data_IF_194549728420
#
_entry.id   IF_194549728420
#
_cell.length_a   1.000
_cell.length_b   1.000
_cell.length_c   1.000
_cell.angle_alpha   90.00
_cell.angle_beta   90.00
_cell.angle_gamma   90.00
#
_symmetry.space_group_name_H-M   'P 1'
#
loop_
_entity.id
_entity.type
_entity.pdbx_description
1 polymer ?
#
# COMPACT_ATOMS: atom_id res chain seq x y z
N UNK A 1 -17.88 -32.80 57.07
CA UNK A 1 -17.38 -34.07 56.57
C UNK A 1 -17.03 -34.05 55.08
N UNK A 2 -16.09 -33.87 54.68
CA UNK A 2 -15.39 -33.45 53.25
C UNK A 2 -16.55 -34.24 51.95
N UNK A 3 -16.57 -33.67 51.09
CA UNK A 3 -17.13 -34.51 49.88
C UNK A 3 -16.20 -33.44 48.79
N UNK A 4 -14.56 -33.78 48.37
CA UNK A 4 -14.03 -32.84 46.87
C UNK A 4 -13.68 -34.09 45.80
N UNK A 5 -14.82 -33.46 44.56
CA UNK A 5 -14.66 -34.15 43.34
C UNK A 5 -13.96 -33.37 42.62
N UNK A 6 -12.44 -33.97 42.77
CA UNK A 6 -11.62 -33.37 41.40
C UNK A 6 -11.86 -33.86 39.94
N UNK A 7 -12.11 -32.71 39.43
CA UNK A 7 -12.19 -33.11 38.11
C UNK A 7 -10.78 -33.24 37.26
N UNK A 8 -10.01 -33.68 36.61
CA UNK A 8 -9.44 -34.15 35.42
C UNK A 8 -9.38 -33.26 34.42
N UNK A 9 -8.42 -32.30 33.36
CA UNK A 9 -8.57 -31.67 32.55
C UNK A 9 -7.42 -32.42 31.93
N UNK A 10 -7.75 -32.74 30.87
CA UNK A 10 -6.83 -33.69 29.81
C UNK A 10 -6.80 -32.57 28.64
N UNK A 11 -5.69 -32.07 28.55
CA UNK A 11 -4.94 -31.43 27.47
C UNK A 11 -5.02 -32.44 26.40
N UNK A 12 -5.39 -31.66 25.19
CA UNK A 12 -4.79 -32.90 23.70
C UNK A 12 -4.20 -31.23 23.38
N UNK A 13 -3.11 -32.13 22.51
CA UNK A 13 -2.14 -30.47 22.16
C UNK A 13 -2.43 -31.09 20.20
N UNK A 14 -3.00 -29.63 20.14
CA UNK A 14 -3.03 -29.84 18.91
C UNK A 14 -1.70 -29.09 18.18
N UNK A 15 -1.22 -30.11 17.29
CA UNK A 15 -0.21 -29.34 16.33
C UNK A 15 -0.74 -27.67 15.64
N UNK A 16 -0.85 -27.19 15.50
CA UNK A 16 -1.26 -25.88 15.09
C UNK A 16 0.41 -25.64 13.67
N UNK A 17 -0.13 -26.28 12.58
CA UNK A 17 0.65 -25.74 11.04
C UNK A 17 0.54 -24.33 11.43
N UNK A 18 1.96 -23.50 11.55
CA UNK A 18 2.17 -21.80 11.54
C UNK A 18 1.54 -21.40 10.37
N UNK A 19 0.34 -20.56 10.21
CA UNK A 19 -0.18 -19.36 10.12
C UNK A 19 1.25 -18.50 9.53
N UNK A 20 1.38 -18.30 8.31
CA UNK A 20 2.39 -17.00 7.92
C UNK A 20 2.02 -15.62 9.20
N UNK A 21 3.29 -15.22 9.14
CA UNK A 21 2.98 -14.42 10.40
C UNK A 21 1.73 -12.99 9.70
N UNK A 22 0.81 -12.78 10.52
CA UNK A 22 -0.16 -11.83 9.97
C UNK A 22 0.46 -10.65 9.85
N UNK A 23 0.33 -9.87 8.99
CA UNK A 23 0.68 -8.16 8.97
C UNK A 23 -0.09 -7.70 9.91
N UNK A 24 -0.05 -6.71 10.78
CA UNK A 24 -0.78 -6.17 11.64
C UNK A 24 -0.59 -4.62 11.28
N UNK A 25 -1.45 -3.92 11.45
CA UNK A 25 -1.35 -2.42 11.98
C UNK A 25 -0.35 -2.10 12.97
N UNK A 26 0.51 -1.51 13.13
CA UNK A 26 1.28 -0.97 14.08
C UNK A 26 1.74 0.29 14.10
N UNK A 27 2.96 0.50 14.76
CA UNK A 27 3.37 1.98 14.67
C UNK A 27 4.24 2.26 13.65
N UNK A 28 4.32 3.73 12.77
CA UNK A 28 4.72 4.02 12.16
C UNK A 28 6.59 4.06 12.57
N UNK A 29 7.63 4.09 11.77
CA UNK A 29 9.13 3.28 11.77
C UNK A 29 9.55 4.29 13.26
N UNK A 30 9.44 5.20 13.06
CA UNK A 30 9.68 6.37 14.12
C UNK A 30 9.70 5.79 15.46
N UNK A 31 8.11 5.13 15.89
CA UNK A 31 7.84 5.03 16.89
C UNK A 31 8.38 3.76 17.09
N UNK A 32 8.07 3.23 16.47
CA UNK A 32 8.73 1.33 16.21
C UNK A 32 10.03 1.40 16.28
N UNK A 33 11.03 2.11 16.19
CA UNK A 33 12.31 2.01 16.53
C UNK A 33 13.14 3.05 17.32
N UNK A 34 12.14 3.75 18.49
CA UNK A 34 12.42 4.59 19.31
C UNK A 34 13.32 6.16 18.47
N UNK A 35 13.26 6.26 16.98
CA UNK A 35 13.82 7.47 17.21
C UNK A 35 13.11 8.95 17.65
N UNK A 36 13.48 9.50 18.33
CA UNK A 36 13.94 11.14 19.13
C UNK A 36 14.22 11.82 18.41
N UNK A 37 15.02 11.80 17.55
CA UNK A 37 15.90 13.09 16.94
C UNK A 37 15.11 13.36 15.67
N UNK A 38 15.45 14.63 14.69
CA UNK A 38 14.76 14.57 13.26
C UNK A 38 15.92 14.24 12.32
N UNK A 39 15.50 13.54 10.96
CA UNK A 39 16.39 13.63 10.12
C UNK A 39 16.28 12.09 9.90
N UNK A 40 15.57 11.03 9.69
CA UNK A 40 15.68 9.71 9.86
C UNK A 40 15.32 9.40 8.66
N UNK A 41 15.47 7.87 8.01
CA UNK A 41 15.13 7.13 6.91
C UNK A 41 15.51 8.20 6.01
N UNK A 42 16.18 8.45 5.59
CA UNK A 42 16.96 9.27 4.44
C UNK A 42 17.86 8.33 3.45
N UNK A 43 18.23 7.42 3.49
CA UNK A 43 19.35 6.95 2.83
C UNK A 43 18.71 6.51 1.15
N UNK A 44 19.64 6.73 0.50
CA UNK A 44 19.55 6.18 -1.00
C UNK A 44 19.56 4.94 -1.22
N UNK A 45 20.27 4.07 -0.34
CA UNK A 45 20.64 2.77 -1.06
C UNK A 45 19.61 1.79 -0.98
N UNK A 46 18.27 1.75 -0.72
CA UNK A 46 16.72 0.87 -1.24
C UNK A 46 16.14 1.69 -1.08
N UNK A 47 15.14 1.41 -2.42
CA UNK A 47 13.49 1.97 -2.20
C UNK A 47 12.40 1.27 -2.64
N UNK A 48 11.44 2.10 -2.11
CA UNK A 48 10.56 1.46 -3.01
C UNK A 48 10.39 2.15 -4.52
N UNK A 49 10.59 1.37 -5.86
CA UNK A 49 10.73 2.73 -6.25
C UNK A 49 9.13 2.99 -7.36
N UNK A 50 7.97 1.90 -6.98
CA UNK A 50 6.70 2.65 -7.19
C UNK A 50 5.63 1.53 -6.69
N UNK A 51 4.57 2.04 -6.63
CA UNK A 51 3.44 1.37 -6.24
C UNK A 51 2.84 0.54 -7.16
N UNK A 52 2.17 -0.31 -7.12
CA UNK A 52 1.36 -0.85 -8.47
C UNK A 52 0.26 -1.18 -7.68
N UNK A 53 -1.28 -1.06 -8.48
CA UNK A 53 -2.69 -1.31 -8.03
C UNK A 53 -2.77 -2.80 -8.81
N UNK A 54 -3.37 -3.64 -7.79
CA UNK A 54 -3.72 -4.84 -8.44
C UNK A 54 -5.46 -5.08 -8.97
N UNK A 55 -5.41 -5.61 -9.98
CA UNK A 55 -6.91 -6.05 -9.95
C UNK A 55 -7.18 -7.45 -10.37
N UNK A 56 -8.24 -7.42 -10.82
CA UNK A 56 -8.83 -8.96 -11.31
C UNK A 56 -8.96 -8.89 -13.05
N UNK A 57 -8.72 -9.53 -13.49
CA UNK A 57 -8.44 -9.94 -14.93
C UNK A 57 -9.87 -10.42 -15.52
N UNK A 58 -11.16 -9.94 -16.14
CA UNK A 58 -12.11 -10.14 -16.26
C UNK A 58 -11.86 -10.32 -18.25
N UNK A 59 -12.76 -11.34 -18.90
CA UNK A 59 -13.22 -11.57 -19.87
C UNK A 59 -12.30 -11.57 -21.15
N UNK A 60 -11.20 -11.94 -20.74
CA UNK A 60 -9.71 -12.05 -21.72
C UNK A 60 -9.18 -13.67 -21.59
N UNK A 61 -7.94 -13.75 -22.08
CA UNK A 61 -7.69 -15.53 -22.22
C UNK A 61 -6.90 -15.63 -20.54
N UNK A 62 -6.99 -14.38 -19.78
CA UNK A 62 -6.57 -14.63 -18.42
C UNK A 62 -7.31 -14.46 -17.18
N UNK A 63 -8.55 -15.11 -17.35
CA UNK A 63 -9.91 -15.00 -16.33
C UNK A 63 -9.34 -15.92 -14.90
N UNK A 64 -9.34 -14.73 -13.88
CA UNK A 64 -9.22 -15.08 -12.93
C UNK A 64 -7.73 -14.92 -12.28
N UNK A 65 -6.80 -14.32 -13.16
CA UNK A 65 -5.53 -13.95 -12.88
C UNK A 65 -5.33 -12.57 -11.97
N UNK A 66 -4.55 -12.28 -11.07
CA UNK A 66 -4.40 -10.87 -10.81
C UNK A 66 -3.24 -9.83 -11.92
N UNK A 67 -3.81 -8.73 -12.07
CA UNK A 67 -3.69 -7.63 -13.14
C UNK A 67 -2.67 -6.73 -12.90
N UNK A 68 -2.11 -5.54 -13.38
CA UNK A 68 -2.08 -4.47 -12.69
C UNK A 68 -2.74 -3.51 -13.07
N UNK A 69 -3.81 -2.86 -12.77
CA UNK A 69 -4.65 -1.96 -12.99
C UNK A 69 -3.24 -0.62 -13.87
N UNK A 70 -3.75 -0.46 -14.77
CA UNK A 70 -3.04 0.75 -15.15
C UNK A 70 -3.55 0.18 -17.22
N UNK A 71 -2.59 1.36 -17.83
CA UNK A 71 -2.97 1.91 -19.26
C UNK A 71 -2.54 0.51 -19.84
N UNK A 72 -2.25 0.43 -21.40
CA UNK A 72 -2.86 -0.74 -22.63
C UNK A 72 -1.14 -1.15 -22.36
N UNK A 73 -0.58 -1.53 -21.58
CA UNK A 73 0.77 -2.21 -21.35
C UNK A 73 0.18 -3.60 -20.52
N UNK A 74 -0.90 -3.65 -19.96
CA UNK A 74 -1.36 -4.65 -19.03
C UNK A 74 -1.72 -5.77 -19.62
N UNK A 75 -1.01 -7.23 -19.24
CA UNK A 75 -1.86 -8.21 -20.14
C UNK A 75 -3.50 -8.35 -20.18
N UNK A 76 -3.83 -7.84 -19.28
CA UNK A 76 -5.29 -8.00 -19.39
C UNK A 76 -6.06 -7.01 -20.12
N UNK A 77 -5.48 -5.79 -20.34
CA UNK A 77 -5.45 -5.24 -22.02
C UNK A 77 -5.56 -5.25 -22.63
N UNK A 78 -4.09 -5.92 -22.64
CA UNK A 78 -3.24 -6.97 -24.00
C UNK A 78 -4.22 -7.91 -24.72
N UNK A 79 -4.84 -8.76 -23.31
CA UNK A 79 -5.78 -10.22 -23.93
C UNK A 79 -7.57 -9.68 -23.96
N UNK A 80 -7.67 -8.69 -24.20
CA UNK A 80 -8.97 -7.78 -24.69
C UNK A 80 -9.96 -8.19 -23.58
N UNK A 81 -9.19 -8.34 -21.86
CA UNK A 81 -10.19 -8.43 -20.89
C UNK A 81 -10.06 -7.02 -20.29
N UNK A 82 -11.00 -6.86 -19.15
CA UNK A 82 -11.40 -5.87 -18.38
C UNK A 82 -10.36 -6.16 -17.17
N UNK A 83 -9.69 -4.77 -16.65
CA UNK A 83 -9.24 -4.92 -15.27
C UNK A 83 -9.83 -3.92 -13.94
N UNK A 84 -10.91 -4.45 -13.42
CA UNK A 84 -11.93 -3.70 -12.81
C UNK A 84 -10.47 -3.78 -11.63
N UNK A 85 -10.49 -2.71 -10.69
CA UNK A 85 -9.70 -2.17 -9.68
C UNK A 85 -9.91 -0.72 -9.27
N UNK A 86 -9.53 -0.29 -8.08
CA UNK A 86 -9.95 1.27 -7.77
C UNK A 86 -8.93 1.83 -9.09
N UNK A 87 -9.51 3.05 -9.22
CA UNK A 87 -9.11 3.57 -10.43
C UNK A 87 -9.41 5.41 -9.92
N UNK A 88 -9.99 5.62 -8.91
CA UNK A 88 -10.11 6.59 -8.17
C UNK A 88 -10.61 7.03 -6.52
N UNK A 89 -10.43 7.80 -5.88
CA UNK A 89 -10.81 7.54 -4.98
C UNK A 89 -11.21 9.16 -4.23
N UNK A 90 -11.98 9.71 -3.30
CA UNK A 90 -12.40 10.96 -2.77
C UNK A 90 -11.47 11.15 -1.83
N UNK A 91 -11.02 12.50 -1.41
CA UNK A 91 -9.96 13.05 -0.69
C UNK A 91 -10.37 12.79 0.86
N UNK A 92 -9.60 12.52 1.32
CA UNK A 92 -9.58 11.73 3.19
C UNK A 92 -10.60 10.75 3.42
N UNK A 93 -10.56 10.26 2.26
CA UNK A 93 -11.31 8.89 2.15
C UNK A 93 -10.91 7.81 2.65
N UNK A 94 -11.00 6.98 3.46
CA UNK A 94 -10.31 5.60 3.77
C UNK A 94 -10.46 4.53 2.48
N UNK A 95 -9.69 4.25 1.86
CA UNK A 95 -9.66 3.17 1.01
C UNK A 95 -9.15 2.00 1.22
N UNK A 96 -9.16 0.54 0.54
CA UNK A 96 -8.67 -0.35 0.81
C UNK A 96 -7.75 -0.88 -0.98
N UNK A 97 -6.38 -0.64 -1.02
CA UNK A 97 -5.74 -1.16 -2.33
C UNK A 97 -4.89 -2.09 -2.29
N UNK A 98 -5.10 -3.58 -3.01
CA UNK A 98 -4.33 -4.20 -3.29
C UNK A 98 -3.03 -3.97 -4.42
N UNK A 99 -2.15 -3.59 -2.96
CA UNK A 99 -0.60 -2.90 -3.67
C UNK A 99 0.33 -4.00 -4.27
N UNK A 100 1.33 -3.79 -5.24
CA UNK A 100 2.47 -4.37 -5.40
C UNK A 100 3.26 -3.38 -5.29
N UNK A 101 4.31 -3.69 -4.24
CA UNK A 101 5.57 -2.50 -4.46
C UNK A 101 6.53 -3.65 -5.25
N UNK A 102 7.20 -2.46 -6.23
CA UNK A 102 8.79 -2.60 -6.91
C UNK A 102 9.48 -1.69 -5.85
N UNK A 103 10.65 -2.89 -5.43
CA UNK A 103 11.88 -2.45 -4.60
C UNK A 103 13.19 -3.36 -5.35
N UNK A 104 14.24 -1.52 -5.01
CA UNK A 104 15.63 -1.62 -5.68
C UNK A 104 16.37 -1.52 -4.40
N UNK A 105 17.72 -1.82 -5.08
CA UNK A 105 19.06 -1.76 -4.08
C UNK A 105 19.98 -1.28 -4.82
N UNK A 106 20.73 -0.13 -4.87
CA UNK A 106 21.65 0.27 -5.27
C UNK A 106 23.10 -0.42 -4.65
N UNK A 107 22.89 -0.76 -3.10
CA UNK A 107 24.03 -1.09 -2.20
C UNK A 107 23.96 -2.56 -2.22
N UNK A 108 24.97 -3.27 -1.49
CA UNK A 108 25.25 -4.59 -1.30
C UNK A 108 24.27 -4.98 -0.58
N UNK A 109 24.05 -6.10 -0.46
CA UNK A 109 22.97 -7.43 0.01
C UNK A 109 22.17 -6.33 1.36
N UNK A 110 21.33 -6.39 1.22
CA UNK A 110 20.91 -6.06 2.52
C UNK A 110 19.46 -6.91 3.01
N UNK A 111 19.85 -7.06 4.40
CA UNK A 111 19.24 -8.02 4.99
C UNK A 111 17.85 -7.87 5.90
N UNK A 112 16.72 -8.42 6.18
CA UNK A 112 15.22 -7.91 6.88
C UNK A 112 14.92 -7.24 6.72
N UNK A 113 14.32 -7.43 5.37
CA UNK A 113 13.64 -6.37 4.55
C UNK A 113 12.11 -6.24 5.19
N UNK A 114 11.93 -4.87 5.83
CA UNK A 114 10.82 -4.27 6.09
C UNK A 114 10.46 -3.48 5.40
N UNK A 115 8.90 -3.00 5.66
CA UNK A 115 7.94 -2.47 5.14
C UNK A 115 6.58 -2.01 5.93
N UNK A 116 7.23 -0.61 5.84
CA UNK A 116 5.79 0.35 6.67
C UNK A 116 4.93 1.45 5.70
N UNK A 117 3.88 1.07 5.83
CA UNK A 117 3.03 1.97 4.88
C UNK A 117 1.89 2.71 5.53
N UNK A 118 2.26 4.17 5.45
CA UNK A 118 1.16 4.92 6.53
C UNK A 118 -0.46 4.65 5.97
N UNK A 119 -1.16 4.43 6.86
CA UNK A 119 -2.48 4.43 6.88
C UNK A 119 -3.55 5.36 6.91
N UNK A 120 -2.87 6.67 7.52
CA UNK A 120 -3.91 7.68 8.02
C UNK A 120 -3.56 9.24 7.16
N UNK A 121 -2.46 8.34 5.98
CA UNK A 121 -2.23 9.56 4.74
C UNK A 121 -1.40 10.32 5.23
N UNK A 122 -0.30 10.54 6.47
CA UNK A 122 0.63 11.20 6.56
C UNK A 122 1.94 10.31 6.21
N UNK A 123 3.05 10.53 6.69
CA UNK A 123 4.40 10.11 6.28
C UNK A 123 4.72 9.02 7.32
N UNK A 124 5.10 7.73 6.91
CA UNK A 124 5.69 6.72 7.13
C UNK A 124 6.34 6.80 8.48
N UNK A 125 6.96 7.67 8.94
CA UNK A 125 8.29 8.34 9.57
C UNK A 125 7.53 9.69 10.50
N UNK A 126 5.96 9.80 10.50
CA UNK A 126 5.03 10.82 11.36
C UNK A 126 5.28 10.13 12.65
N UNK A 127 5.90 11.05 14.20
CA UNK A 127 5.56 10.23 15.62
C UNK A 127 3.77 10.29 16.03
N UNK A 128 3.61 9.55 16.33
CA UNK A 128 1.96 8.67 16.62
C UNK A 128 1.14 8.57 15.37
N UNK A 129 1.89 8.21 14.52
CA UNK A 129 1.28 7.60 12.84
C UNK A 129 0.86 5.90 13.25
N UNK A 130 0.09 5.25 12.26
CA UNK A 130 -0.40 4.12 12.29
C UNK A 130 0.43 4.18 10.81
N UNK A 131 0.68 2.90 10.74
CA UNK A 131 1.23 2.11 9.83
C UNK A 131 1.08 0.62 9.59
N UNK A 132 0.61 0.40 8.40
CA UNK A 132 0.63 -1.04 7.91
C UNK A 132 2.16 -1.43 7.75
N UNK A 133 2.69 -2.71 8.82
CA UNK A 133 3.96 -3.17 8.35
C UNK A 133 3.82 -4.75 8.11
N UNK A 134 4.76 -4.66 7.39
CA UNK A 134 4.80 -6.00 6.62
C UNK A 134 6.57 -6.35 6.66
N UNK A 135 6.84 -7.52 5.87
CA UNK A 135 8.43 -7.58 5.54
C UNK A 135 8.34 -8.64 4.65
N UNK A 136 9.76 -8.89 3.61
CA UNK A 136 9.97 -9.31 3.08
C UNK A 136 10.18 -11.01 3.04
N UNK A 137 8.66 -11.62 2.11
CA UNK A 137 8.58 -13.19 2.87
C UNK A 137 7.40 -13.51 1.23
N UNK A 138 7.91 -15.09 1.39
CA UNK A 138 8.64 -16.11 2.11
C UNK A 138 10.13 -15.79 1.46
N UNK A 139 11.02 -15.99 2.52
CA UNK A 139 12.61 -16.06 2.26
C UNK A 139 13.13 -17.54 1.12
N UNK A 140 14.17 -17.57 0.52
CA UNK A 140 13.95 -19.12 -0.36
C UNK A 140 15.07 -19.49 0.96
N UNK A 141 14.92 -20.99 0.85
CA UNK A 141 15.77 -22.08 1.25
C UNK A 141 17.37 -22.58 0.49
N UNK A 142 17.08 -22.26 -0.51
CA UNK A 142 18.31 -22.84 -1.20
C UNK A 142 18.74 -21.92 -2.65
N UNK A 143 18.20 -20.42 -2.65
CA UNK A 143 18.49 -19.58 -3.32
C UNK A 143 18.72 -19.98 -5.02
N UNK A 144 18.41 -20.92 -5.06
CA UNK A 144 18.03 -21.77 -6.53
C UNK A 144 16.69 -21.52 -7.66
N UNK A 145 15.92 -20.81 -6.31
CA UNK A 145 14.07 -21.42 -6.68
C UNK A 145 13.76 -19.81 -6.79
N UNK A 146 14.63 -18.66 -6.74
CA UNK A 146 14.35 -17.27 -6.82
C UNK A 146 13.09 -16.76 -7.55
N UNK A 147 11.97 -16.17 -7.12
CA UNK A 147 10.99 -15.16 -8.05
C UNK A 147 10.71 -14.15 -7.59
N UNK A 148 11.80 -13.45 -8.42
CA UNK A 148 11.93 -11.86 -7.80
C UNK A 148 10.73 -11.18 -8.44
N UNK A 149 9.86 -11.48 -9.10
CA UNK A 149 9.12 -10.34 -10.10
C UNK A 149 7.55 -10.97 -9.81
N UNK A 150 7.70 -12.34 -9.77
CA UNK A 150 6.32 -12.46 -9.33
C UNK A 150 5.37 -11.74 -8.12
N UNK A 151 6.16 -11.42 -7.27
CA UNK A 151 5.10 -10.66 -6.03
C UNK A 151 5.11 -11.59 -4.66
N UNK A 152 5.14 -12.56 -5.13
CA UNK A 152 4.60 -14.03 -4.32
C UNK A 152 6.07 -14.74 -3.84
N UNK A 153 7.32 -14.42 -4.21
CA UNK A 153 8.97 -15.33 -4.08
C UNK A 153 8.91 -16.73 -4.55
N UNK A 154 9.85 -17.31 -3.87
CA UNK A 154 10.57 -17.03 -2.77
C UNK A 154 11.76 -16.13 -3.04
N UNK A 155 11.71 -15.15 -2.23
CA UNK A 155 12.82 -14.08 -2.42
C UNK A 155 14.68 -14.37 -2.13
N UNK A 156 15.57 -14.06 -2.25
CA UNK A 156 16.68 -14.32 -1.72
C UNK A 156 16.90 -14.32 -0.21
N UNK A 157 17.78 -15.18 0.07
CA UNK A 157 18.26 -15.12 1.67
C UNK A 157 19.68 -15.54 1.55
N UNK A 158 20.47 -14.83 1.93
CA UNK A 158 21.76 -14.06 2.27
C UNK A 158 22.23 -14.72 3.68
N UNK A 159 21.60 -15.81 4.94
CA UNK A 159 21.59 -16.20 5.78
C UNK A 159 21.58 -17.75 5.99
N UNK A 160 21.44 -18.45 4.98
CA UNK A 160 21.58 -19.65 4.36
C UNK A 160 22.35 -20.15 5.17
N UNK A 161 22.09 -20.96 6.39
CA UNK A 161 23.24 -21.61 7.14
C UNK A 161 24.41 -21.01 8.25
N UNK A 162 23.60 -19.66 8.44
CA UNK A 162 24.03 -18.92 8.94
C UNK A 162 23.34 -18.49 10.84
N UNK A 163 21.60 -18.26 10.01
CA UNK A 163 20.32 -18.01 10.91
C UNK A 163 19.44 -18.96 10.32
N UNK A 164 18.96 -20.32 11.58
CA UNK A 164 18.49 -21.54 10.71
C UNK A 164 16.70 -20.73 11.22
N UNK A 165 16.78 -19.86 11.73
CA UNK A 165 15.29 -19.35 12.21
C UNK A 165 14.90 -18.13 11.60
N UNK A 166 15.46 -17.80 10.42
CA UNK A 166 15.28 -16.09 9.87
C UNK A 166 13.98 -16.45 8.60
N UNK A 167 13.25 -15.86 8.82
CA UNK A 167 11.83 -15.74 7.66
C UNK A 167 11.73 -14.55 6.74
N UNK A 168 12.55 -13.73 7.23
CA UNK A 168 12.50 -12.57 6.24
C UNK A 168 13.37 -12.59 5.29
N UNK A 169 12.95 -12.38 3.98
CA UNK A 169 14.21 -11.79 2.61
C UNK A 169 14.95 -10.94 2.58
N UNK A 170 16.05 -11.34 1.79
CA UNK A 170 17.19 -10.16 1.67
C UNK A 170 17.10 -9.45 0.50
N UNK A 171 17.36 -8.63 0.03
CA UNK A 171 17.36 -8.37 -1.14
C UNK A 171 19.35 -7.81 -1.61
N UNK A 172 19.52 -8.12 -3.35
CA UNK A 172 20.63 -7.97 -3.74
C UNK A 172 21.13 -6.83 -4.30
N UNK A 173 22.35 -6.76 -4.02
CA UNK A 173 22.04 -5.17 -4.82
C UNK A 173 21.55 -5.91 -6.97
N UNK A 174 21.75 -4.38 -7.74
CA UNK A 174 21.07 -4.65 -9.03
C UNK A 174 20.09 -5.70 -9.21
N UNK A 175 19.35 -6.17 -8.04
CA UNK A 175 18.02 -7.09 -8.54
C UNK A 175 16.92 -6.30 -8.30
N UNK A 176 15.88 -6.19 -9.21
CA UNK A 176 14.72 -5.90 -8.65
C UNK A 176 13.74 -6.84 -8.38
N UNK A 177 13.16 -6.74 -7.36
CA UNK A 177 11.98 -7.56 -6.52
C UNK A 177 10.92 -7.13 -6.45
N UNK A 178 9.87 -7.52 -6.66
CA UNK A 178 8.26 -7.19 -6.92
C UNK A 178 7.54 -8.22 -5.78
N UNK A 179 7.16 -7.41 -4.91
CA UNK A 179 6.55 -7.66 -3.72
C UNK A 179 5.20 -7.28 -3.55
N UNK A 180 4.32 -8.27 -3.13
CA UNK A 180 2.45 -8.04 -3.26
C UNK A 180 2.22 -7.86 -1.47
N UNK A 181 2.11 -6.52 -1.23
CA UNK A 181 1.71 -6.30 0.26
C UNK A 181 0.50 -7.08 0.46
N UNK A 182 0.90 -8.13 1.12
CA UNK A 182 -0.01 -9.69 1.28
C UNK A 182 -0.49 -9.04 3.00
N UNK A 183 -1.70 -8.42 3.56
CA UNK A 183 -1.98 -8.75 4.40
C UNK A 183 -3.16 -9.56 4.71
N UNK A 184 -2.49 -10.94 5.73
CA UNK A 184 -2.97 -12.58 5.75
C UNK A 184 -3.28 -13.29 4.40
N UNK A 185 -2.25 -13.08 3.27
CA UNK A 185 -2.54 -14.09 2.35
C UNK A 185 -3.40 -13.81 1.23
N UNK A 186 -3.75 -12.62 0.63
CA UNK A 186 -4.31 -12.29 -0.60
C UNK A 186 -5.07 -10.75 -0.37
N UNK A 187 -4.72 -9.78 0.91
CA UNK A 187 -5.56 -8.49 1.07
C UNK A 187 -4.99 -7.34 0.53
N UNK A 188 -5.57 -6.46 0.58
CA UNK A 188 -5.69 -5.11 0.18
C UNK A 188 -5.12 -3.96 1.51
N UNK A 189 -4.29 -3.05 1.17
CA UNK A 189 -3.93 -2.26 2.30
C UNK A 189 -4.91 -1.17 2.38
N UNK A 190 -4.94 -0.75 3.78
CA UNK A 190 -5.80 0.07 4.30
C UNK A 190 -5.46 1.10 4.21
N UNK A 191 -5.41 2.61 3.33
CA UNK A 191 -5.06 3.71 3.47
C UNK A 191 -6.22 5.07 2.78
N UNK A 192 -5.46 6.58 3.07
CA UNK A 192 -6.29 7.30 3.36
C UNK A 192 -5.90 8.25 1.83
N UNK A 193 -7.17 8.50 0.97
CA UNK A 193 -6.48 9.08 -0.29
C UNK A 193 -6.79 10.25 0.14
N UNK A 194 -5.00 10.50 -0.78
CA UNK A 194 -4.47 12.10 0.02
C UNK A 194 -3.67 12.15 -1.59
N UNK A 195 -3.27 13.43 -1.97
CA UNK A 195 -2.40 13.98 -3.29
C UNK A 195 -1.79 14.63 -2.46
N UNK A 196 -0.36 14.49 -1.90
CA UNK A 196 0.68 14.70 -0.75
C UNK A 196 1.58 15.66 -2.02
N UNK A 197 1.96 15.48 -3.35
CA UNK A 197 2.74 16.46 -3.93
C UNK A 197 2.41 17.04 -5.33
N UNK A 198 0.53 16.78 -4.81
CA UNK A 198 -0.04 17.99 -5.50
C UNK A 198 -0.33 17.20 -7.44
N UNK A 199 -0.03 16.38 -7.47
CA UNK A 199 -0.03 15.38 -9.07
C UNK A 199 -1.28 15.26 -9.71
N UNK A 200 -2.03 14.97 -8.53
CA UNK A 200 -3.84 14.80 -8.93
C UNK A 200 -3.61 13.19 -8.67
N UNK A 201 -2.76 12.19 -8.59
CA UNK A 201 -2.37 10.52 -8.19
C UNK A 201 -2.49 10.46 -6.77
N UNK A 202 -2.96 8.96 -6.12
CA UNK A 202 -3.21 8.72 -4.71
C UNK A 202 -1.54 8.44 -4.63
N UNK A 203 -0.95 9.22 -3.53
CA UNK A 203 -0.02 9.45 -3.00
C UNK A 203 -0.45 8.26 -1.26
N UNK A 204 1.31 7.37 -0.74
CA UNK A 204 1.20 6.90 0.45
C UNK A 204 2.42 7.18 0.84
N UNK A 205 2.62 7.61 2.43
CA UNK A 205 3.51 7.46 2.78
C UNK A 205 3.78 5.80 2.84
N UNK A 206 5.38 6.25 2.64
CA UNK A 206 5.76 4.40 2.94
C UNK A 206 7.37 4.68 3.70
N UNK A 207 7.67 3.85 4.59
CA UNK A 207 9.51 3.37 4.54
C UNK A 207 9.69 2.06 4.53
N UNK A 208 11.07 1.76 3.94
CA UNK A 208 11.67 0.61 4.05
C UNK A 208 12.64 0.36 5.22
N UNK A 209 12.90 -0.42 5.85
CA UNK A 209 13.82 -0.99 6.27
C UNK A 209 14.69 -1.94 6.44
N UNK A 210 16.34 -1.87 6.75
CA UNK A 210 17.00 -3.35 6.59
C UNK A 210 17.75 -3.29 7.80
N UNK A 211 18.47 -4.45 7.54
CA UNK A 211 19.75 -4.81 8.55
C UNK A 211 21.40 -4.99 7.19
N UNK A 212 22.32 -4.63 7.88
CA UNK A 212 23.69 -4.68 6.86
C UNK A 212 24.45 -5.67 7.59
N UNK A 213 23.84 -6.94 8.14
CA UNK A 213 24.44 -7.91 8.54
C UNK A 213 23.74 -8.93 8.99
N UNK A 214 24.49 -10.27 8.75
CA UNK A 214 23.59 -11.44 8.16
C UNK A 214 23.67 -12.55 9.35
N UNK A 215 23.34 -11.69 10.46
CA UNK A 215 23.27 -12.84 11.77
C UNK A 215 22.08 -12.07 13.02
N UNK A 216 20.76 -12.03 12.39
CA UNK A 216 19.52 -11.15 12.50
C UNK A 216 18.67 -12.47 12.51
N UNK A 217 18.03 -13.03 13.95
CA UNK A 217 16.94 -14.21 13.13
C UNK A 217 15.56 -13.13 13.36
N UNK A 218 14.96 -12.78 12.32
CA UNK A 218 13.60 -11.60 12.11
C UNK A 218 13.12 -13.16 11.47
N UNK A 219 11.63 -13.01 12.53
CA UNK A 219 10.59 -13.98 12.33
C UNK A 219 9.12 -13.50 12.16
N UNK A 220 9.23 -12.06 12.02
CA UNK A 220 8.37 -11.01 12.14
C UNK A 220 8.06 -9.95 11.49
N UNK A 221 7.43 -8.87 10.85
CA UNK A 221 7.40 -7.71 10.62
C UNK A 221 7.91 -7.08 11.82
N UNK A 222 7.73 -7.40 13.09
CA UNK A 222 7.90 -6.38 14.41
C UNK A 222 10.25 -6.82 14.81
N UNK A 223 10.57 -7.55 14.07
CA UNK A 223 11.76 -7.90 13.80
C UNK A 223 12.91 -6.91 13.11
N UNK A 224 11.96 -6.44 11.50
CA UNK A 224 12.92 -5.28 11.03
C UNK A 224 12.71 -4.13 10.80
N UNK A 225 12.88 -4.04 12.73
CA UNK A 225 13.15 -2.78 13.25
C UNK A 225 14.48 -2.38 12.73
N UNK A 226 14.72 -1.07 12.01
CA UNK A 226 16.24 -0.33 11.85
C UNK A 226 17.20 -0.22 12.96
N UNK A 227 18.56 -0.98 13.32
CA UNK A 227 18.85 -0.31 14.06
C UNK A 227 19.53 0.89 14.58
N UNK A 228 19.46 1.74 13.24
CA UNK A 228 19.99 3.69 13.08
C UNK A 228 18.88 3.73 12.49
N UNK A 229 18.55 5.11 12.59
CA UNK A 229 17.60 5.99 11.31
C UNK A 229 18.32 6.17 9.89
N UNK A 230 19.62 5.81 9.63
CA UNK A 230 20.36 5.44 8.39
C UNK A 230 20.13 4.07 7.94
N UNK A 231 19.45 3.15 8.09
CA UNK A 231 19.29 2.02 7.85
C UNK A 231 17.68 1.68 7.78
N UNK A 232 17.22 3.14 6.94
CA UNK A 232 15.67 3.61 6.41
C UNK A 232 15.53 3.98 5.73
N UNK A 233 14.80 4.03 4.39
CA UNK A 233 14.12 5.03 3.56
C UNK A 233 13.22 5.48 3.50
N UNK A 234 12.02 6.73 3.65
CA UNK A 234 10.90 6.62 3.40
C UNK A 234 10.76 7.73 2.42
N UNK A 235 9.57 7.88 1.74
CA UNK A 235 9.39 8.56 0.92
C UNK A 235 7.42 8.79 0.88
N UNK A 236 6.63 9.78 0.28
CA UNK A 236 5.91 9.80 -0.49
C UNK A 236 5.94 9.13 -2.19
N UNK A 237 5.34 7.70 -2.45
CA UNK A 237 5.34 7.30 -3.93
C UNK A 237 3.65 7.19 -4.18
N UNK A 238 3.88 7.64 -5.52
CA UNK A 238 2.17 7.37 -6.09
C UNK A 238 1.91 5.64 -6.14
N UNK A 239 0.53 5.51 -5.83
CA UNK A 239 -0.06 4.29 -6.01
C UNK A 239 -0.66 4.23 -7.10
N UNK A 240 -0.30 3.47 -7.91
CA UNK A 240 -0.88 3.19 -9.45
C UNK A 240 -1.18 4.62 -10.22
N UNK A 241 -2.31 4.40 -10.58
CA UNK A 241 -2.80 5.59 -11.59
C UNK A 241 -4.48 5.99 -10.93
N UNK A 242 -4.57 5.95 -9.38
CA UNK A 242 -5.71 6.22 -8.42
C UNK A 242 -6.01 8.18 -9.02
N UNK A 243 -6.83 8.52 -9.59
CA UNK A 243 -7.12 9.97 -9.35
C UNK A 243 -7.61 10.11 -8.12
N UNK A 244 -7.53 11.43 -7.70
CA UNK A 244 -7.56 12.04 -6.20
C UNK A 244 -8.96 13.32 -6.32
N UNK A 245 -10.19 12.64 -5.83
CA UNK A 245 -11.17 13.40 -6.47
C UNK A 245 -11.44 14.35 -4.93
N UNK A 246 -11.14 15.57 -5.69
CA UNK A 246 -11.53 16.90 -4.46
C UNK A 246 -10.39 17.08 -4.34
N UNK A 247 -9.15 17.27 -5.11
CA UNK A 247 -7.87 17.65 -5.03
C UNK A 247 -8.13 19.08 -6.31
N UNK A 248 -9.13 18.90 -6.84
CA UNK A 248 -8.91 20.59 -7.47
C UNK A 248 -8.41 20.67 -9.10
N UNK A 249 -8.11 19.46 -9.51
CA UNK A 249 -7.33 18.95 -10.79
C UNK A 249 -8.14 17.73 -11.46
N UNK A 250 -8.30 17.99 -12.38
CA UNK A 250 -9.43 16.74 -13.31
C UNK A 250 -8.15 15.92 -14.03
N UNK A 251 -8.59 14.64 -13.56
CA UNK A 251 -7.98 13.41 -14.22
C UNK A 251 -9.01 13.02 -15.70
N UNK A 252 -8.29 13.34 -16.60
CA UNK A 252 -9.08 13.01 -17.52
C UNK A 252 -9.98 11.96 -18.35
N UNK A 253 -9.09 11.10 -17.72
CA UNK A 253 -9.41 9.62 -17.95
C UNK A 253 -10.36 8.70 -16.88
N UNK A 254 -11.01 9.91 -15.67
CA UNK A 254 -11.74 9.15 -14.68
C UNK A 254 -12.45 10.38 -13.96
N UNK A 255 -12.17 10.87 -14.13
CA UNK A 255 -13.00 12.50 -13.27
C UNK A 255 -13.70 13.07 -14.71
N UNK A 256 -14.96 13.63 -14.38
CA UNK A 256 -15.40 14.51 -15.38
C UNK A 256 -15.67 15.97 -14.68
N UNK A 257 -15.01 16.31 -13.67
CA UNK A 257 -15.43 17.96 -12.84
C UNK A 257 -14.21 17.13 -11.79
N UNK A 258 -13.54 18.10 -10.97
CA UNK A 258 -12.90 18.38 -10.03
C UNK A 258 -12.55 19.70 -9.67
N UNK A 259 -13.74 20.73 -8.72
CA UNK A 259 -13.60 21.95 -8.17
C UNK A 259 -13.09 21.85 -6.85
N UNK A 260 -12.45 20.63 -6.35
CA UNK A 260 -11.39 20.58 -5.53
C UNK A 260 -12.82 20.19 -3.70
N UNK A 261 -12.65 21.19 -2.95
CA UNK A 261 -13.33 21.38 -1.90
C UNK A 261 -14.89 21.95 -2.18
N UNK A 262 -15.00 22.47 -3.22
CA UNK A 262 -16.11 23.00 -3.61
C UNK A 262 -17.31 22.19 -4.60
N UNK A 263 -16.71 20.52 -4.93
CA UNK A 263 -17.71 19.20 -5.08
C UNK A 263 -18.92 18.71 -4.26
N UNK A 264 -19.69 19.01 -4.74
CA UNK A 264 -20.82 18.36 -4.02
C UNK A 264 -21.53 20.02 -3.73
N UNK A 265 -21.09 20.76 -3.31
CA UNK A 265 -21.76 22.33 -3.00
C UNK A 265 -22.81 22.15 -3.81
N UNK A 266 -23.69 23.47 -3.27
CA UNK A 266 -25.03 23.61 -3.63
C UNK A 266 -25.04 25.15 -5.02
N UNK A 267 -23.33 25.34 -5.13
CA UNK A 267 -22.93 26.31 -5.70
C UNK A 267 -21.83 25.35 -6.84
N UNK A 268 -21.98 24.17 -6.73
CA UNK A 268 -20.80 23.49 -7.79
C UNK A 268 -21.74 22.83 -8.98
N UNK A 269 -21.17 22.56 -10.10
CA UNK A 269 -21.83 21.77 -11.00
C UNK A 269 -21.30 20.25 -10.86
N UNK A 270 -20.28 19.98 -9.89
CA UNK A 270 -19.65 19.00 -9.53
C UNK A 270 -20.22 18.12 -8.49
N UNK A 271 -20.56 16.72 -8.56
CA UNK A 271 -20.99 15.84 -7.48
C UNK A 271 -19.42 15.52 -6.51
N UNK A 272 -20.11 14.81 -5.43
CA UNK A 272 -18.82 14.84 -4.39
C UNK A 272 -17.89 13.74 -5.25
N UNK A 273 -18.15 13.20 -5.84
CA UNK A 273 -17.51 12.11 -6.40
C UNK A 273 -16.75 12.84 -7.87
N UNK A 274 -16.68 13.36 -8.37
CA UNK A 274 -16.11 14.15 -9.28
C UNK A 274 -16.60 13.88 -10.83
N UNK A 275 -18.17 13.39 -10.60
CA UNK A 275 -19.38 13.61 -12.20
C UNK A 275 -19.81 14.95 -11.47
N UNK A 276 -20.14 14.74 -13.20
CA UNK A 276 -21.53 16.60 -13.51
C UNK A 276 -22.35 16.08 -12.70
N UNK A 277 -23.11 17.28 -12.62
CA UNK A 277 -24.66 16.94 -11.94
C UNK A 277 -25.33 16.89 -13.19
N UNK A 278 -26.46 16.17 -13.46
CA UNK A 278 -27.78 16.21 -14.52
C UNK A 278 -27.95 17.73 -14.85
N UNK A 279 -28.44 17.84 -16.08
CA UNK A 279 -28.95 19.06 -16.67
C UNK A 279 -29.88 19.66 -16.15
N UNK A 280 -29.88 20.94 -15.68
CA UNK A 280 -30.85 21.83 -15.29
C UNK A 280 -31.18 21.83 -13.84
N UNK A 281 -29.86 21.02 -12.93
CA UNK A 281 -30.03 21.32 -11.65
C UNK A 281 -29.67 22.64 -11.51
N UNK A 282 -29.83 23.01 -10.21
CA UNK A 282 -30.01 25.19 -10.27
C UNK A 282 -28.55 24.57 -9.24
N UNK A 283 -27.57 25.84 -9.69
CA UNK A 283 -26.31 25.90 -8.89
C UNK A 283 -26.37 27.06 -8.39
N UNK A 284 -27.31 28.24 -9.06
CA UNK A 284 -27.32 29.10 -8.54
C UNK A 284 -28.81 29.99 -8.30
N UNK A 285 -29.22 30.67 -6.89
CA UNK A 285 -30.82 30.81 -6.99
C UNK A 285 -30.69 31.96 -7.81
N UNK A 286 -31.79 32.30 -7.89
CA UNK A 286 -32.35 34.09 -8.15
C UNK A 286 -32.43 34.83 -7.03
N UNK A 287 -31.42 36.00 -6.89
CA UNK A 287 -31.71 36.75 -5.72
C UNK A 287 -32.53 37.86 -6.47
N UNK A 288 -33.28 37.72 -7.25
CA UNK A 288 -34.70 38.77 -7.41
C UNK A 288 -35.44 38.98 -9.05
N UNK A 289 -36.20 39.65 -9.18
CA UNK A 289 -37.33 39.45 -10.40
C UNK A 289 -36.43 40.09 -11.67
N UNK A 290 -34.80 40.32 -11.53
CA UNK A 290 -34.16 40.64 -12.68
C UNK A 290 -32.65 40.07 -12.72
N UNK A 291 -32.82 39.13 -12.11
CA UNK A 291 -31.50 37.99 -11.67
C UNK A 291 -31.97 36.41 -11.92
N UNK A 292 -31.64 35.88 -13.11
CA UNK A 292 -31.81 34.23 -13.72
C UNK A 292 -30.89 33.31 -12.65
N UNK A 293 -31.64 32.36 -12.17
CA UNK A 293 -31.03 31.18 -11.86
C UNK A 293 -30.59 30.68 -12.59
N UNK A 294 -29.29 29.78 -12.52
CA UNK A 294 -28.19 29.22 -13.35
C UNK A 294 -28.10 28.20 -13.00
N UNK A 295 -28.11 27.14 -14.05
CA UNK A 295 -28.35 25.44 -13.94
C UNK A 295 -27.01 24.77 -14.61
N UNK A 296 -26.85 23.91 -13.72
CA UNK A 296 -25.77 23.15 -14.43
C UNK A 296 -26.37 22.37 -15.76
N UNK A 297 -25.24 22.35 -16.86
CA UNK A 297 -25.36 21.92 -18.17
C UNK A 297 -25.37 20.72 -18.46
N UNK A 298 -24.89 19.85 -17.50
CA UNK A 298 -24.98 18.48 -17.82
C UNK A 298 -23.41 18.25 -18.18
N UNK A 299 -22.72 18.92 -18.77
CA UNK A 299 -21.55 18.94 -19.52
C UNK A 299 -20.52 20.21 -18.44
N UNK A 300 -20.71 20.75 -17.36
CA UNK A 300 -20.17 22.11 -17.07
C UNK A 300 -20.71 22.48 -15.88
#
# INVERSE_FOLDING_TARGET
MRCSIFAAGVTLGGLGVGAPPVAVAGQCIRDAAGFSQGGICSAGDVAIASIAVLGTCVGGTQNGATCIVSDSTDPCVVGGGTCPGTRQCVINQQISVPMRAKIVSGAQTRFDIGFYIAQDGGDAKANGGVCFRDFLHPASTTNNDLQLLDGNGPYYNGEIGVTPTDTCADIQQNQTNVYDLNPGGGGSVSIVCEDNDGNGILDVGTCLSWDNNNNHACNSANDTIPGTSAKCRCAFVDVGKIAVCGDGKVQTDVEQCDEGSANGSSTSCCTTTCTLKPAGTACRPSAGSCDAAETCTGSS
#
